data_IF_124410937216
#
_entry.id   IF_124410937216
#
_cell.length_a   1.000
_cell.length_b   1.000
_cell.length_c   1.000
_cell.angle_alpha   90.00
_cell.angle_beta   90.00
_cell.angle_gamma   90.00
#
_symmetry.space_group_name_H-M   'P 1'
#
loop_
_entity.id
_entity.type
_entity.pdbx_description
1 polymer ?
#
# COMPACT_ATOMS: atom_id res chain seq x y z
N UNK A 1 22.42 -30.33 -18.52
CA UNK A 1 20.95 -30.76 -19.56
C UNK A 1 19.76 -30.17 -18.54
N UNK A 2 19.12 -29.22 -18.73
CA UNK A 2 18.16 -28.79 -17.79
C UNK A 2 17.75 -27.40 -18.77
N UNK A 3 16.68 -27.34 -19.52
CA UNK A 3 16.95 -26.25 -20.19
C UNK A 3 14.97 -26.38 -20.52
N UNK A 4 14.60 -26.54 -19.08
CA UNK A 4 13.37 -26.79 -19.41
C UNK A 4 12.03 -26.24 -18.89
N UNK A 5 12.33 -25.04 -18.32
CA UNK A 5 11.35 -24.21 -17.71
C UNK A 5 11.32 -22.90 -17.98
N UNK A 6 11.33 -22.28 -18.94
CA UNK A 6 10.98 -20.91 -19.80
C UNK A 6 10.14 -20.79 -20.62
N UNK A 7 8.86 -21.74 -19.77
CA UNK A 7 7.97 -21.83 -20.64
C UNK A 7 6.95 -20.50 -20.06
N UNK A 8 7.30 -19.02 -20.97
CA UNK A 8 6.77 -18.41 -20.64
C UNK A 8 5.27 -18.31 -20.29
N UNK A 9 4.12 -18.13 -18.99
CA UNK A 9 3.03 -17.92 -18.65
C UNK A 9 1.97 -17.55 -19.89
N UNK A 10 1.24 -18.59 -20.37
CA UNK A 10 -0.05 -18.06 -21.16
C UNK A 10 -0.27 -16.87 -20.82
N UNK A 11 -0.58 -16.07 -21.87
CA UNK A 11 -1.76 -14.67 -21.41
C UNK A 11 -2.25 -15.17 -20.97
N UNK A 12 -3.58 -16.46 -20.74
CA UNK A 12 -4.65 -16.70 -20.38
C UNK A 12 -4.73 -16.45 -18.86
N UNK A 13 -3.68 -17.20 -18.21
CA UNK A 13 -3.05 -17.66 -16.93
C UNK A 13 -2.84 -16.21 -16.45
N UNK A 14 -2.20 -15.07 -16.93
CA UNK A 14 -2.18 -13.79 -16.61
C UNK A 14 -3.07 -12.67 -16.49
N UNK A 15 -4.06 -13.17 -17.10
CA UNK A 15 -5.45 -12.13 -17.05
C UNK A 15 -6.28 -12.70 -15.77
N UNK A 16 -6.47 -13.77 -15.82
CA UNK A 16 -7.13 -14.48 -14.94
C UNK A 16 -6.34 -14.11 -13.29
N UNK A 17 -5.05 -14.27 -13.73
CA UNK A 17 -4.33 -13.76 -12.04
C UNK A 17 -4.33 -12.47 -11.70
N UNK A 18 -4.73 -11.63 -13.03
CA UNK A 18 -4.84 -10.26 -12.77
C UNK A 18 -6.39 -9.87 -12.11
N UNK A 19 -7.19 -10.73 -12.44
CA UNK A 19 -8.59 -10.30 -12.43
C UNK A 19 -8.68 -11.30 -11.07
N UNK A 20 -8.63 -12.08 -10.80
CA UNK A 20 -8.57 -12.49 -9.43
C UNK A 20 -7.87 -11.64 -7.95
N UNK A 21 -6.59 -11.07 -8.71
CA UNK A 21 -6.56 -9.88 -7.49
C UNK A 21 -6.81 -8.89 -7.15
N UNK A 22 -7.67 -8.22 -8.53
CA UNK A 22 -8.58 -7.18 -8.28
C UNK A 22 -9.39 -7.36 -7.54
N UNK A 23 -10.38 -8.81 -7.76
CA UNK A 23 -11.87 -8.92 -7.31
C UNK A 23 -11.41 -9.45 -5.67
N UNK A 24 -10.48 -9.96 -5.40
CA UNK A 24 -9.66 -10.26 -3.88
C UNK A 24 -8.99 -9.18 -3.17
N UNK A 25 -8.18 -8.19 -3.69
CA UNK A 25 -7.84 -7.03 -3.01
C UNK A 25 -9.37 -5.74 -2.91
N UNK A 26 -10.10 -5.93 -3.42
CA UNK A 26 -11.54 -5.47 -3.09
C UNK A 26 -12.33 -5.83 -2.05
N UNK A 27 -12.63 -7.40 -2.08
CA UNK A 27 -12.96 -7.77 -0.51
C UNK A 27 -11.91 -7.54 0.20
N UNK A 28 -10.83 -7.95 -0.01
CA UNK A 28 -10.07 -7.37 1.84
C UNK A 28 -9.77 -6.26 2.31
N UNK A 29 -9.96 -5.29 0.84
CA UNK A 29 -10.11 -4.37 1.67
C UNK A 29 -11.46 -3.35 2.12
N UNK A 30 -12.40 -4.23 1.58
CA UNK A 30 -13.94 -3.91 2.27
C UNK A 30 -13.91 -4.84 3.60
N UNK A 31 -13.45 -5.50 3.58
CA UNK A 31 -13.50 -6.27 5.05
C UNK A 31 -12.68 -5.59 6.45
N UNK A 32 -11.28 -5.11 6.08
CA UNK A 32 -10.34 -4.38 6.32
C UNK A 32 -11.49 -3.18 7.37
N UNK A 33 -12.06 -2.56 6.05
CA UNK A 33 -12.48 -1.11 6.23
C UNK A 33 -13.66 -1.57 7.50
N UNK A 34 -14.75 -2.69 7.18
CA UNK A 34 -15.61 -2.98 8.38
C UNK A 34 -15.40 -3.11 9.19
N UNK A 35 -13.87 -4.31 9.55
CA UNK A 35 -13.24 -4.54 10.92
C UNK A 35 -12.48 -3.22 11.59
N UNK A 36 -12.38 -2.09 10.75
CA UNK A 36 -11.85 -0.89 11.63
C UNK A 36 -13.33 0.22 11.84
N UNK A 37 -14.20 0.18 11.38
CA UNK A 37 -15.37 0.85 11.77
C UNK A 37 -16.04 0.00 12.67
N UNK A 38 -16.09 -1.44 13.07
CA UNK A 38 -15.93 -1.50 14.38
C UNK A 38 -15.29 -1.46 15.81
N UNK A 39 -14.16 -1.50 15.33
CA UNK A 39 -12.83 -1.39 16.52
C UNK A 39 -12.67 0.05 16.73
N UNK A 40 -12.79 0.84 16.13
CA UNK A 40 -11.70 2.49 16.15
C UNK A 40 -12.99 3.25 15.50
N UNK A 41 -14.43 3.04 15.03
CA UNK A 41 -15.39 4.17 14.89
C UNK A 41 -15.00 4.26 13.50
N UNK A 42 -16.16 4.97 12.93
CA UNK A 42 -16.41 5.66 11.55
C UNK A 42 -15.36 6.20 10.99
N UNK A 43 -14.76 7.25 11.35
CA UNK A 43 -13.70 8.14 10.83
C UNK A 43 -12.41 7.14 10.83
N UNK A 44 -11.69 6.04 11.32
CA UNK A 44 -10.61 5.15 10.64
C UNK A 44 -11.25 4.21 9.81
N UNK A 45 -12.75 3.98 9.73
CA UNK A 45 -12.87 3.14 8.43
C UNK A 45 -12.75 3.85 7.51
N UNK A 46 -13.28 5.31 7.11
CA UNK A 46 -13.20 6.01 5.92
C UNK A 46 -11.81 6.64 6.00
N UNK A 47 -11.03 6.44 6.57
CA UNK A 47 -9.28 6.70 6.22
C UNK A 47 -9.03 5.14 5.75
N UNK A 48 -9.16 4.28 6.21
CA UNK A 48 -9.33 2.98 5.87
C UNK A 48 -9.32 2.65 4.12
N UNK A 49 -10.58 3.22 3.76
CA UNK A 49 -11.55 2.54 2.81
C UNK A 49 -10.56 3.80 1.65
N UNK A 50 -10.19 4.85 1.97
CA UNK A 50 -9.65 5.65 0.99
C UNK A 50 -8.08 5.16 0.84
N UNK A 51 -7.95 4.47 1.93
CA UNK A 51 -6.23 3.80 1.75
C UNK A 51 -5.63 2.73 1.48
N UNK A 52 -6.63 1.84 1.16
CA UNK A 52 -6.35 0.36 0.94
C UNK A 52 -8.05 0.70 -0.58
N UNK A 53 -8.49 1.37 -0.70
CA UNK A 53 -9.61 1.61 -1.77
C UNK A 53 -8.65 2.30 -2.77
N UNK A 54 -7.41 3.44 -2.47
CA UNK A 54 -6.65 4.04 -3.55
C UNK A 54 -5.40 3.25 -3.86
N UNK A 55 -5.09 1.77 -2.98
CA UNK A 55 -4.07 1.22 -3.15
C UNK A 55 -4.88 -0.21 -4.08
N UNK A 56 -6.20 -0.49 -4.25
CA UNK A 56 -6.93 -0.96 -5.02
C UNK A 56 -7.22 -0.47 -6.55
N UNK A 57 -7.30 0.50 -6.77
CA UNK A 57 -7.06 1.29 -7.53
C UNK A 57 -5.87 1.50 -8.67
N UNK A 58 -4.88 1.30 -7.43
CA UNK A 58 -3.62 0.94 -8.41
C UNK A 58 -3.02 -0.15 -9.34
N UNK A 59 -3.85 -1.51 -8.99
CA UNK A 59 -3.71 -2.63 -9.78
C UNK A 59 -4.47 -2.45 -11.01
N UNK A 60 -5.10 -1.07 -11.06
CA UNK A 60 -5.99 -0.85 -12.69
C UNK A 60 -4.60 -0.34 -13.42
N UNK A 61 -3.94 0.33 -12.73
CA UNK A 61 -2.55 1.01 -13.38
C UNK A 61 -1.44 0.32 -13.72
N UNK A 62 -1.03 0.08 -15.05
CA UNK A 62 0.28 -0.95 -15.55
C UNK A 62 0.97 -0.41 -14.89
N UNK A 63 1.91 -1.82 -14.25
CA UNK A 63 2.73 -1.53 -13.59
C UNK A 63 4.35 -0.88 -13.60
N UNK A 64 4.48 -0.81 -14.88
CA UNK A 64 5.26 -0.20 -15.81
C UNK A 64 5.31 1.35 -15.43
N UNK A 65 4.03 1.86 -15.64
CA UNK A 65 4.16 3.58 -15.44
C UNK A 65 3.43 3.23 -13.69
N UNK A 66 3.24 2.83 -12.93
CA UNK A 66 3.19 2.60 -11.61
C UNK A 66 4.93 2.99 -10.98
N UNK A 67 6.12 1.93 -11.71
CA UNK A 67 7.01 2.20 -11.85
C UNK A 67 7.54 3.18 -11.93
N UNK A 68 7.86 3.92 -12.94
CA UNK A 68 8.26 5.10 -13.32
C UNK A 68 7.91 6.18 -12.98
N UNK A 69 6.49 6.16 -12.55
CA UNK A 69 6.02 7.64 -11.26
C UNK A 69 6.66 7.35 -10.60
N UNK A 70 6.85 5.95 -9.61
CA UNK A 70 7.38 6.05 -8.20
C UNK A 70 8.87 6.22 -8.06
N UNK A 71 9.76 6.37 -9.61
CA UNK A 71 11.14 6.99 -10.17
C UNK A 71 11.07 8.24 -9.82
N UNK A 72 9.84 8.91 -10.54
CA UNK A 72 10.32 10.39 -10.41
C UNK A 72 9.48 11.13 -9.59
N UNK A 73 8.46 10.96 -8.18
CA UNK A 73 7.94 11.05 -7.33
C UNK A 73 8.02 10.60 -6.09
N UNK A 74 9.07 9.85 -5.80
CA UNK A 74 9.78 8.55 -4.73
C UNK A 74 9.38 9.58 -3.28
N UNK A 75 8.73 10.79 -3.26
CA UNK A 75 8.45 11.52 -1.87
C UNK A 75 6.98 11.41 -2.00
N UNK A 76 6.29 11.57 -2.63
CA UNK A 76 4.70 10.68 -2.87
C UNK A 76 4.79 9.72 -2.59
N UNK A 77 5.71 8.42 -3.20
CA UNK A 77 5.53 6.92 -3.11
C UNK A 77 5.31 6.53 -0.84
N UNK A 78 6.85 7.52 -0.49
CA UNK A 78 7.05 7.72 0.98
C UNK A 78 5.68 8.10 1.90
N UNK A 79 5.06 9.19 0.76
CA UNK A 79 3.40 9.68 1.68
C UNK A 79 2.54 8.75 1.67
N UNK A 80 2.12 7.73 0.71
CA UNK A 80 1.52 6.69 0.58
C UNK A 80 1.90 5.47 1.51
N UNK A 81 2.43 5.48 2.31
CA UNK A 81 2.94 4.69 3.16
C UNK A 81 2.28 5.17 4.44
N UNK A 82 2.43 6.40 4.54
CA UNK A 82 1.37 6.81 5.83
C UNK A 82 0.49 6.62 6.52
N UNK A 83 -0.54 6.50 6.08
CA UNK A 83 -1.67 6.29 6.07
C UNK A 83 -2.07 4.99 6.02
N UNK A 84 -1.00 3.75 5.38
CA UNK A 84 -1.04 2.42 5.58
C UNK A 84 -0.39 2.46 7.09
N UNK A 85 0.41 2.77 7.27
CA UNK A 85 1.17 2.92 8.62
C UNK A 85 0.20 2.87 9.67
N UNK A 86 -0.54 3.92 9.67
CA UNK A 86 -1.69 4.75 10.82
C UNK A 86 -2.50 3.21 10.94
N UNK A 87 -2.99 2.99 9.71
CA UNK A 87 -3.91 2.32 10.01
C UNK A 87 -3.64 1.06 10.38
N UNK A 88 -2.55 0.62 10.30
CA UNK A 88 -1.64 -0.66 10.85
C UNK A 88 -1.71 -0.44 12.39
N UNK A 89 -1.08 0.32 12.29
CA UNK A 89 -0.78 0.41 13.76
C UNK A 89 -1.89 0.81 14.81
N UNK A 90 -3.42 1.27 14.55
CA UNK A 90 -4.49 1.40 14.71
C UNK A 90 -5.49 0.17 14.81
N UNK A 91 -4.64 -0.55 14.02
CA UNK A 91 -5.46 -1.89 14.08
C UNK A 91 -4.86 -2.96 15.09
N UNK A 92 -3.61 -2.68 15.31
CA UNK A 92 -2.58 -3.59 16.63
C UNK A 92 -2.70 -2.98 17.41
N UNK A 93 -2.58 -1.62 18.03
CA UNK A 93 -2.71 -0.99 18.88
C UNK A 93 -4.36 -0.93 19.35
N UNK A 94 -4.30 -0.80 20.98
CA UNK A 94 -5.72 0.33 21.46
C UNK A 94 -5.12 1.91 22.01
N UNK A 95 -4.00 2.15 21.41
CA UNK A 95 -3.57 3.65 21.77
C UNK A 95 -4.88 4.41 20.83
N UNK A 96 -4.64 5.85 22.01
CA UNK A 96 -5.20 6.58 21.71
C UNK A 96 -5.18 7.30 20.11
N UNK A 97 -5.99 7.50 18.94
CA UNK A 97 -6.16 8.10 17.96
C UNK A 97 -4.74 8.85 17.58
N UNK A 98 -4.43 9.96 18.71
CA UNK A 98 -3.57 10.89 18.59
C UNK A 98 -1.84 10.64 18.57
N UNK A 99 -2.08 9.39 19.33
CA UNK A 99 -0.66 8.42 19.75
C UNK A 99 -0.21 7.56 18.18
N UNK A 100 -1.58 7.19 17.94
CA UNK A 100 -1.26 6.27 16.45
C UNK A 100 -0.89 7.71 15.47
N UNK A 101 -1.22 8.99 15.52
CA UNK A 101 -1.16 10.14 14.63
C UNK A 101 0.49 10.35 14.25
N UNK A 102 0.48 10.85 15.80
CA UNK A 102 1.95 10.77 15.81
C UNK A 102 3.23 9.50 15.70
N UNK A 103 2.85 8.66 15.94
CA UNK A 103 4.05 7.55 15.77
C UNK A 103 3.86 7.49 13.94
N UNK A 104 2.87 7.75 13.15
CA UNK A 104 2.67 7.69 11.81
C UNK A 104 3.32 8.16 10.96
N UNK A 105 3.60 10.01 11.87
CA UNK A 105 3.75 10.92 11.56
C UNK A 105 5.58 11.01 11.41
N UNK A 106 6.09 10.48 12.94
CA UNK A 106 7.46 10.18 12.93
C UNK A 106 7.87 9.26 12.15
N UNK A 107 7.20 8.01 12.32
CA UNK A 107 7.66 7.02 11.12
C UNK A 107 7.73 7.79 9.64
N UNK A 108 6.64 8.15 9.49
CA UNK A 108 7.00 8.55 7.80
C UNK A 108 8.20 9.80 7.34
N UNK A 109 7.90 10.95 8.46
CA UNK A 109 9.33 11.68 8.68
C UNK A 109 10.40 11.05 8.45
N UNK A 110 10.69 9.81 9.45
CA UNK A 110 12.03 8.97 8.98
C UNK A 110 12.35 8.49 8.01
N UNK A 111 11.03 7.70 7.40
CA UNK A 111 11.31 7.03 5.55
C UNK A 111 11.58 8.33 5.28
N UNK A 112 11.02 9.26 4.89
CA UNK A 112 11.82 10.58 3.89
C UNK A 112 12.73 10.73 4.22
N UNK A 113 12.89 10.88 5.85
CA UNK A 113 14.49 11.39 5.55
C UNK A 113 15.56 10.33 5.73
N UNK A 114 15.71 9.00 5.51
CA UNK A 114 15.99 8.12 5.10
C UNK A 114 16.57 7.72 3.33
N UNK A 115 14.96 7.92 3.42
CA UNK A 115 15.19 7.83 1.82
C UNK A 115 15.53 9.21 1.05
N UNK A 116 15.66 10.42 1.81
CA UNK A 116 16.45 11.48 1.14
C UNK A 116 17.70 11.47 1.59
N UNK A 117 18.47 10.78 2.51
CA UNK A 117 19.69 10.61 2.83
C UNK A 117 20.24 9.56 1.85
N UNK A 118 19.96 8.25 1.44
CA UNK A 118 20.32 7.62 0.50
C UNK A 118 20.53 7.94 -1.10
N UNK A 119 19.68 9.22 -1.18
CA UNK A 119 19.42 10.10 -2.28
C UNK A 119 20.78 10.61 -2.47
N UNK A 120 20.86 11.87 -1.49
CA UNK A 120 21.85 12.58 -1.30
C UNK A 120 23.22 11.55 -1.60
N UNK A 121 23.52 10.96 -0.91
CA UNK A 121 24.68 9.51 -1.08
C UNK A 121 25.07 9.18 -2.25
N UNK A 122 23.57 8.96 -3.50
CA UNK A 122 24.26 8.64 -4.52
C UNK A 122 24.75 9.86 -5.73
N UNK A 123 24.09 10.85 -4.98
CA UNK A 123 24.78 12.07 -6.44
C UNK A 123 26.49 12.35 -5.92
#
# INVERSE_FOLDING_TARGET
MTDADNVAPSRTKQRIAQWFSRVFLALVAVAITLGMIDKRGVAMGVLAALTYGALAATVWVPFQRLMDWSRRHPMLDGLCFAPILLCGLAYLTSLSLLWCLGIAVIGTALLLAVVGWRRGLLR
#
